data_IF_004861610004
#
_entry.id   IF_004861610004
#
_cell.length_a   1.000
_cell.length_b   1.000
_cell.length_c   1.000
_cell.angle_alpha   90.00
_cell.angle_beta   90.00
_cell.angle_gamma   90.00
#
_symmetry.space_group_name_H-M   'P 1'
#
loop_
_entity.id
_entity.type
_entity.pdbx_description
1 polymer ?
#
# COMPACT_ATOMS: atom_id res chain seq x y z
N UNK A 1 7.88 -12.12 -21.39
CA UNK A 1 8.13 -10.28 -21.20
C UNK A 1 9.15 -9.88 -21.72
N UNK A 2 8.56 -8.49 -21.90
CA UNK A 2 9.33 -7.37 -22.64
C UNK A 2 10.36 -7.01 -21.41
N UNK A 3 12.21 -6.55 -21.84
CA UNK A 3 12.72 -6.00 -21.18
C UNK A 3 12.36 -4.98 -20.77
N UNK A 4 12.55 -4.70 -19.71
CA UNK A 4 12.31 -3.21 -18.80
C UNK A 4 12.74 -2.44 -18.51
N UNK A 5 13.18 -1.30 -18.83
CA UNK A 5 14.33 -0.35 -19.07
C UNK A 5 14.63 0.06 -17.41
N UNK A 6 16.18 0.03 -17.24
CA UNK A 6 16.65 0.44 -15.69
C UNK A 6 16.22 1.52 -15.99
N UNK A 7 15.86 2.15 -14.34
CA UNK A 7 15.10 3.24 -14.06
C UNK A 7 13.39 3.25 -14.64
N UNK A 8 12.78 3.02 -14.94
CA UNK A 8 11.47 2.55 -15.29
C UNK A 8 10.64 3.13 -14.05
N UNK A 9 9.76 3.83 -14.00
CA UNK A 9 9.26 3.95 -12.64
C UNK A 9 7.45 3.66 -13.07
N UNK A 10 7.28 3.05 -11.87
CA UNK A 10 5.57 2.97 -11.62
C UNK A 10 5.27 3.59 -10.92
N UNK A 11 3.46 3.87 -10.70
CA UNK A 11 2.77 4.29 -10.07
C UNK A 11 1.79 3.79 -9.47
N UNK A 12 1.10 3.78 -8.57
CA UNK A 12 -0.44 3.23 -8.31
C UNK A 12 -0.58 4.40 -6.76
N UNK A 13 -1.85 4.48 -7.55
CA UNK A 13 -2.92 5.63 -6.42
C UNK A 13 -3.50 4.83 -5.81
N UNK A 14 -3.86 4.80 -4.12
CA UNK A 14 -4.93 4.26 -3.66
C UNK A 14 -5.79 5.37 -2.71
N UNK A 15 -6.92 5.14 -2.27
CA UNK A 15 -7.86 5.98 -1.69
C UNK A 15 -7.38 5.61 -0.61
N UNK A 16 -7.09 6.11 0.56
CA UNK A 16 -6.74 5.43 2.11
C UNK A 16 -8.78 5.41 2.52
N UNK A 17 -9.37 4.44 3.13
CA UNK A 17 -10.75 4.04 3.70
C UNK A 17 -10.26 3.64 5.05
N UNK A 18 -11.52 3.36 6.17
CA UNK A 18 -11.12 3.08 7.12
C UNK A 18 -10.82 1.78 7.26
N UNK A 19 -11.31 0.59 6.38
CA UNK A 19 -10.26 -0.99 6.17
C UNK A 19 -8.84 -0.73 6.04
N UNK A 20 -8.46 0.45 5.50
CA UNK A 20 -6.85 -0.09 5.40
C UNK A 20 -6.54 0.56 6.48
N UNK A 21 -7.00 0.72 7.63
CA UNK A 21 -6.21 1.43 8.90
C UNK A 21 -5.93 0.46 9.76
N UNK A 22 -4.58 0.70 10.45
CA UNK A 22 -3.81 -0.27 11.34
C UNK A 22 -4.85 -0.94 12.51
N UNK A 23 -5.82 0.12 13.10
CA UNK A 23 -6.18 -0.10 14.15
C UNK A 23 -7.95 -0.88 13.37
N UNK A 24 -7.84 -0.80 11.99
CA UNK A 24 -9.36 -1.75 11.69
C UNK A 24 -8.65 -3.64 10.57
N UNK A 25 -7.10 -3.07 10.75
CA UNK A 25 -6.20 -4.32 9.95
C UNK A 25 -5.98 -5.55 11.44
N UNK A 26 -5.37 -5.03 12.31
CA UNK A 26 -4.38 -5.86 13.25
C UNK A 26 -5.60 -5.58 14.71
N UNK A 27 -5.66 -4.50 15.06
CA UNK A 27 -5.82 -4.52 16.57
C UNK A 27 -6.64 -2.87 16.80
N UNK A 28 -7.42 -3.07 17.42
CA UNK A 28 -8.45 -1.87 17.77
C UNK A 28 -7.80 -1.07 18.71
N UNK A 29 -7.26 -1.11 19.00
CA UNK A 29 -5.83 -0.31 20.17
C UNK A 29 -5.25 0.57 19.55
N UNK A 30 -4.85 0.45 18.29
CA UNK A 30 -3.64 0.36 17.46
C UNK A 30 -4.00 2.44 16.58
N UNK A 31 -3.83 3.17 16.69
CA UNK A 31 -4.09 4.48 16.25
C UNK A 31 -4.25 4.11 14.81
N UNK A 32 -5.61 5.15 14.58
CA UNK A 32 -6.02 5.09 12.85
C UNK A 32 -5.34 5.80 11.68
N UNK A 33 -4.14 5.52 11.61
CA UNK A 33 -3.24 5.53 10.50
C UNK A 33 -3.01 4.74 9.84
N UNK A 34 -2.43 4.38 8.27
CA UNK A 34 -2.44 3.58 7.61
C UNK A 34 -1.63 2.61 7.48
N UNK A 35 -1.90 1.31 7.82
CA UNK A 35 -1.39 0.08 8.14
C UNK A 35 -0.07 -0.01 7.12
N UNK A 36 1.02 -0.68 7.69
CA UNK A 36 1.70 -1.16 7.06
C UNK A 36 2.04 -2.23 5.93
N UNK A 37 1.02 -2.91 6.32
CA UNK A 37 0.92 -4.34 5.12
C UNK A 37 -0.01 -3.31 3.94
N UNK A 38 -0.79 -2.55 4.31
CA UNK A 38 -1.69 -1.64 2.79
C UNK A 38 -0.41 -0.77 2.60
N UNK A 39 0.05 -0.40 3.18
CA UNK A 39 1.22 0.43 1.90
C UNK A 39 2.50 -0.38 1.69
N UNK A 40 2.81 -2.12 1.95
CA UNK A 40 3.28 -2.87 0.89
C UNK A 40 2.41 -3.46 -0.61
N UNK A 41 1.09 -3.68 0.08
CA UNK A 41 0.40 -3.76 -0.98
C UNK A 41 0.18 -2.88 -1.97
N UNK A 42 0.32 -1.12 -1.13
CA UNK A 42 0.35 -0.48 -2.60
C UNK A 42 1.66 -0.18 -3.50
N UNK A 43 2.84 -0.67 -2.85
CA UNK A 43 3.99 -0.68 -3.62
C UNK A 43 4.10 -2.09 -4.60
N UNK A 44 3.65 -2.84 -4.60
CA UNK A 44 3.47 -4.23 -5.01
C UNK A 44 2.51 -3.90 -6.46
N UNK A 45 1.61 -3.43 -5.97
CA UNK A 45 0.58 -2.51 -7.57
C UNK A 45 1.39 -1.58 -7.79
N UNK A 46 2.55 -0.99 -7.53
CA UNK A 46 3.10 0.19 -8.58
C UNK A 46 4.28 -0.51 -9.19
N UNK A 47 4.85 -1.77 -9.00
CA UNK A 47 5.67 -2.43 -9.46
C UNK A 47 5.71 -3.29 -10.93
#
# INVERSE_FOLDING_TARGET
MRPIPVGAKGSYTLRVTPAHLANQFKDAALPKVFATPMMVTAMENAA
#
